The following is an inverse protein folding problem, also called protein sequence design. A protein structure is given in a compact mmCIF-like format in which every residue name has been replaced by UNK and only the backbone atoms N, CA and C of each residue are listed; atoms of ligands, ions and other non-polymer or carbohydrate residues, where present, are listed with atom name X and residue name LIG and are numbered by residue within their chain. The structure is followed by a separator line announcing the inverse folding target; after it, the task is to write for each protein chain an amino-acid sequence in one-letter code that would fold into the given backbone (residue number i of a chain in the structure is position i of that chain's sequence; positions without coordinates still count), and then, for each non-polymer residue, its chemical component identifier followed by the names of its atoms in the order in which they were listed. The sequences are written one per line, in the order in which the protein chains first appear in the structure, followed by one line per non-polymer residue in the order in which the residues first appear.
data_IF_382068191434
#
_entry.id   IF_382068191434
#
_cell.length_a   1.000
_cell.length_b   1.000
_cell.length_c   1.000
_cell.angle_alpha   90.00
_cell.angle_beta   90.00
_cell.angle_gamma   90.00
#
_symmetry.space_group_name_H-M   'P 1'
#
loop_
_entity.id
_entity.type
_entity.pdbx_description
1 polymer ?
#
# COMPACT_ATOMS: atom_id res chain seq x y z
N UNK A 1 -5.14 -20.95 -11.24
CA UNK A 1 -5.92 -21.53 -10.10
C UNK A 1 -6.29 -20.87 -8.54
N UNK A 2 -5.37 -19.91 -7.98
CA UNK A 2 -6.42 -19.46 -7.19
C UNK A 2 -7.37 -18.62 -7.41
N UNK A 3 -6.85 -17.51 -8.67
CA UNK A 3 -7.42 -16.43 -9.38
C UNK A 3 -8.88 -17.53 -9.59
N UNK A 4 -8.96 -18.56 -10.15
CA UNK A 4 -10.54 -19.10 -10.36
C UNK A 4 -11.04 -19.51 -9.38
N UNK A 5 -10.57 -20.21 -8.32
CA UNK A 5 -11.04 -20.80 -6.67
C UNK A 5 -11.73 -19.36 -6.34
N UNK A 6 -11.47 -18.65 -6.45
CA UNK A 6 -12.11 -17.23 -5.83
C UNK A 6 -12.79 -16.27 -6.75
N UNK A 7 -12.62 -16.71 -8.06
CA UNK A 7 -13.28 -16.14 -8.70
C UNK A 7 -12.96 -14.52 -8.64
N UNK A 8 -11.64 -13.56 -8.53
CA UNK A 8 -10.97 -12.86 -7.96
C UNK A 8 -10.83 -12.31 -9.13
N UNK A 9 -11.67 -10.54 -9.30
CA UNK A 9 -11.52 -9.92 -10.54
C UNK A 9 -9.82 -9.36 -10.85
N UNK A 10 -8.77 -9.52 -9.51
CA UNK A 10 -7.73 -9.16 -9.88
C UNK A 10 -6.38 -10.30 -9.48
N UNK A 11 -5.16 -10.31 -9.13
CA UNK A 11 -4.30 -11.15 -7.91
C UNK A 11 -3.02 -10.09 -7.80
N UNK A 12 -3.11 -9.57 -6.35
CA UNK A 12 -2.15 -9.03 -5.99
C UNK A 12 -0.77 -9.70 -5.62
N UNK A 13 0.12 -8.94 -6.11
CA UNK A 13 1.56 -10.01 -5.58
C UNK A 13 2.22 -9.11 -4.95
N UNK A 14 2.46 -9.09 -3.58
CA UNK A 14 3.32 -8.75 -2.52
C UNK A 14 4.53 -8.93 -2.67
N UNK A 15 5.60 -7.45 -2.38
CA UNK A 15 6.70 -7.53 -2.04
C UNK A 15 7.31 -7.22 -1.05
N UNK A 16 8.06 -7.82 -0.05
CA UNK A 16 8.59 -8.07 1.09
C UNK A 16 9.83 -8.38 1.63
N UNK A 17 10.88 -7.82 0.62
CA UNK A 17 11.86 -8.32 0.53
C UNK A 17 13.00 -8.04 2.16
N UNK A 18 12.69 -6.89 2.84
CA UNK A 18 12.49 -6.80 3.88
C UNK A 18 12.12 -7.67 5.30
N UNK A 19 10.94 -7.80 5.27
CA UNK A 19 10.63 -8.54 6.20
C UNK A 19 11.60 -10.11 5.89
N UNK A 20 11.23 -10.63 4.16
CA UNK A 20 11.93 -11.76 4.23
C UNK A 20 13.35 -11.77 4.92
N UNK A 21 14.15 -11.25 4.74
CA UNK A 21 15.56 -10.26 5.28
C UNK A 21 15.38 -10.64 7.12
N UNK A 22 14.54 -10.34 7.70
CA UNK A 22 13.91 -10.26 8.86
C UNK A 22 13.58 -11.42 9.73
N UNK A 23 12.77 -11.86 8.89
CA UNK A 23 12.45 -13.12 9.20
C UNK A 23 13.27 -14.62 9.42
N UNK A 24 12.71 -15.07 10.49
CA UNK A 24 13.91 -16.42 11.04
C UNK A 24 14.09 -17.25 9.82
N UNK A 25 13.20 -17.36 8.93
CA UNK A 25 13.36 -18.24 8.15
C UNK A 25 12.46 -17.71 7.00
N UNK A 26 13.23 -16.65 6.49
CA UNK A 26 12.43 -15.94 5.29
C UNK A 26 13.11 -16.21 4.25
N UNK A 27 12.40 -16.27 2.73
CA UNK A 27 12.94 -16.42 1.93
C UNK A 27 13.57 -15.62 1.02
N UNK A 28 14.98 -15.47 0.79
CA UNK A 28 15.31 -14.45 -0.01
C UNK A 28 15.44 -14.04 -1.37
N UNK A 29 15.32 -15.12 -2.18
CA UNK A 29 15.24 -15.06 -3.60
C UNK A 29 14.34 -14.48 -4.05
N UNK A 30 14.48 -13.18 -4.29
CA UNK A 30 14.28 -12.71 -5.19
C UNK A 30 14.41 -12.53 -6.94
N UNK A 31 15.45 -13.34 -7.39
CA UNK A 31 16.45 -13.72 -8.43
C UNK A 31 15.40 -13.86 -9.62
N UNK A 32 15.41 -13.13 -11.05
CA UNK A 32 14.21 -12.82 -11.69
C UNK A 32 13.02 -12.99 -11.13
N UNK A 33 12.49 -12.14 -9.77
CA UNK A 33 11.28 -11.95 -9.81
C UNK A 33 10.75 -11.07 -11.10
N UNK A 34 11.35 -10.12 -11.37
CA UNK A 34 10.19 -9.27 -12.74
C UNK A 34 10.50 -9.65 -14.24
N UNK A 35 11.46 -10.88 -14.81
CA UNK A 35 10.79 -11.62 -15.65
C UNK A 35 9.23 -12.26 -15.23
N UNK A 36 9.55 -13.09 -14.07
CA UNK A 36 8.26 -14.29 -14.04
C UNK A 36 7.07 -13.29 -13.49
N UNK A 37 7.03 -11.93 -13.37
CA UNK A 37 5.89 -10.83 -13.11
C UNK A 37 5.68 -10.86 -13.94
N UNK A 38 6.37 -10.74 -15.37
CA UNK A 38 6.12 -9.93 -16.40
C UNK A 38 5.25 -11.56 -17.53
N UNK A 39 5.60 -12.41 -17.07
CA UNK A 39 5.00 -14.18 -17.61
C UNK A 39 3.60 -14.04 -16.89
N UNK A 40 3.35 -13.95 -15.82
CA UNK A 40 2.67 -13.81 -15.02
C UNK A 40 1.30 -13.07 -15.63
N UNK A 41 1.77 -11.59 -15.89
CA UNK A 41 1.08 -10.49 -16.47
C UNK A 41 0.75 -10.75 -17.97
N UNK A 42 0.93 -11.77 -18.73
CA UNK A 42 1.00 -12.05 -19.91
C UNK A 42 -0.46 -13.18 -19.60
N UNK A 43 -0.34 -14.09 -18.72
CA UNK A 43 -0.60 -15.48 -18.56
C UNK A 43 -2.19 -15.25 -17.85
N UNK A 44 -2.47 -14.72 -16.80
CA UNK A 44 -3.21 -14.51 -16.52
C UNK A 44 -4.58 -13.74 -16.88
N UNK A 45 -6.00 -14.36 -16.84
CA UNK A 45 -7.19 -13.56 -17.62
C UNK A 45 -7.90 -12.14 -16.77
N UNK A 46 -6.40 -11.88 -15.93
CA UNK A 46 -7.09 -10.70 -14.56
C UNK A 46 -6.04 -9.80 -14.42
N UNK A 47 -5.93 -8.39 -14.24
CA UNK A 47 -5.30 -7.80 -13.81
C UNK A 47 -4.00 -7.73 -12.73
N UNK A 48 -2.87 -7.78 -12.83
CA UNK A 48 -1.62 -8.19 -11.95
C UNK A 48 -1.68 -6.81 -11.22
N UNK A 49 -1.77 -6.73 -10.13
CA UNK A 49 -1.49 -5.43 -9.18
C UNK A 49 -0.32 -5.93 -8.41
N UNK A 50 1.15 -4.69 -7.95
CA UNK A 50 2.08 -5.44 -7.39
C UNK A 50 1.70 -4.41 -5.91
N UNK A 51 2.26 -4.74 -4.89
CA UNK A 51 2.22 -4.31 -3.25
C UNK A 51 3.24 -4.83 -2.87
N UNK A 52 3.81 -3.55 -2.35
CA UNK A 52 4.86 -3.55 -0.88
C UNK A 52 3.96 -3.76 0.13
N UNK A 53 4.57 -4.17 1.53
CA UNK A 53 4.19 -4.63 2.74
C UNK A 53 4.32 -3.29 3.84
N UNK A 54 5.01 -2.02 3.34
CA UNK A 54 5.00 -1.33 4.55
C UNK A 54 6.18 -0.43 4.29
N UNK A 55 6.89 -0.75 3.50
CA UNK A 55 8.28 0.03 2.86
C UNK A 55 8.28 0.85 2.23
N UNK A 56 7.21 0.92 0.94
CA UNK A 56 7.45 1.84 -0.14
C UNK A 56 7.37 1.01 -1.09
N UNK A 57 7.02 1.42 -2.33
CA UNK A 57 7.30 1.33 -3.60
C UNK A 57 8.14 2.41 -4.19
N UNK A 58 9.23 2.32 -5.04
CA UNK A 58 9.74 3.74 -5.32
C UNK A 58 9.66 3.68 -7.15
N UNK A 59 9.10 5.48 -7.17
CA UNK A 59 8.61 5.39 -8.56
C UNK A 59 10.27 4.38 -9.71
N UNK A 60 11.48 4.47 -9.42
CA UNK A 60 12.11 3.66 -10.41
C UNK A 60 11.41 1.97 -10.59
N UNK A 61 11.28 1.74 -9.15
CA UNK A 61 11.16 0.00 -9.39
C UNK A 61 9.34 0.25 -9.80
N UNK A 62 8.68 0.76 -10.07
CA UNK A 62 6.78 1.07 -10.44
C UNK A 62 7.15 0.94 -11.76
N UNK A 63 7.75 2.05 -12.50
CA UNK A 63 8.46 2.25 -13.77
C UNK A 63 8.71 0.81 -14.37
N UNK A 64 9.91 -0.11 -13.67
CA UNK A 64 9.91 -1.53 -14.47
C UNK A 64 8.85 -2.56 -14.07
N UNK A 65 7.92 -2.63 -13.36
CA UNK A 65 7.10 -3.13 -13.05
C UNK A 65 5.10 -3.12 -13.73
N UNK A 66 5.42 -1.68 -13.93
CA UNK A 66 4.25 -1.23 -15.41
C UNK A 66 5.07 -1.26 -16.55
N UNK A 67 6.23 -1.68 -16.78
CA UNK A 67 7.23 -2.19 -18.26
C UNK A 67 6.34 -3.49 -17.98
N UNK A 68 6.44 -4.02 -17.50
CA UNK A 68 6.24 -5.75 -17.05
C UNK A 68 5.26 -6.25 -17.07
N UNK A 69 4.09 -5.23 -17.71
CA UNK A 69 2.52 -5.34 -17.65
C UNK A 69 1.75 -5.34 -16.60
N UNK A 70 2.34 -4.70 -15.46
CA UNK A 70 1.12 -4.48 -13.88
C UNK A 70 0.57 -3.60 -14.35
N UNK A 71 -0.37 -3.82 -14.11
CA UNK A 71 -1.60 -3.29 -13.59
C UNK A 71 -1.99 -1.80 -13.04
N UNK A 72 -1.50 -2.33 -12.37
CA UNK A 72 -1.21 -1.24 -10.82
C UNK A 72 -0.62 -1.34 -9.62
N UNK A 73 -0.35 -0.52 -9.28
CA UNK A 73 0.33 -0.07 -8.23
C UNK A 73 -0.07 0.04 -6.87
N UNK A 74 -0.07 -1.13 -5.49
CA UNK A 74 0.24 -0.11 -3.99
C UNK A 74 0.90 -0.03 -3.48
N UNK A 75 1.62 1.18 -2.93
CA UNK A 75 2.95 1.67 -3.03
C UNK A 75 3.08 1.15 -1.18
N UNK A 76 2.12 0.74 -0.67
CA UNK A 76 1.80 0.08 1.03
C UNK A 76 3.18 1.09 1.89
N UNK A 77 3.62 2.50 1.99
CA UNK A 77 4.24 2.90 2.45
C UNK A 77 4.47 2.96 4.09
N UNK A 78 5.79 3.33 4.46
CA UNK A 78 5.90 3.61 5.57
C UNK A 78 5.69 4.49 6.57
N UNK A 79 5.46 4.48 7.63
CA UNK A 79 4.66 5.23 8.49
C UNK A 79 2.91 4.58 9.39
N UNK A 80 2.67 3.20 8.83
CA UNK A 80 2.25 2.10 9.03
C UNK A 80 2.35 1.21 10.17
N UNK A 81 2.04 -0.34 9.97
CA UNK A 81 2.48 -1.25 10.34
C UNK A 81 4.08 -1.78 9.36
N UNK A 82 5.17 -1.55 10.69
CA UNK A 82 6.13 -2.21 10.52
C UNK A 82 6.53 -3.40 10.55
N UNK A 83 6.57 -4.29 9.58
CA UNK A 83 6.99 -5.42 9.28
C UNK A 83 8.18 -6.26 9.86
N UNK A 84 9.04 -5.11 9.81
CA UNK A 84 10.32 -5.51 10.40
C UNK A 84 10.32 -4.91 11.98
N UNK A 85 9.96 -4.56 12.46
CA UNK A 85 9.18 -4.15 13.69
C UNK A 85 8.15 -5.81 14.37
N UNK A 86 7.35 -6.11 13.53
CA UNK A 86 6.95 -7.47 13.62
C UNK A 86 7.65 -8.35 13.64
N UNK A 87 8.55 -8.69 12.54
CA UNK A 87 9.50 -9.47 12.78
C UNK A 87 10.38 -9.99 13.85
N UNK A 88 10.82 -8.38 14.04
CA UNK A 88 11.88 -8.64 15.08
C UNK A 88 10.98 -8.76 16.70
N UNK A 89 9.97 -9.00 16.80
CA UNK A 89 9.24 -9.00 18.44
C UNK A 89 9.23 -10.76 18.13
N UNK A 90 8.81 -11.12 16.51
CA UNK A 90 8.85 -12.75 16.41
C UNK A 90 10.00 -13.67 16.05
N UNK A 91 11.03 -12.59 16.76
CA UNK A 91 12.66 -13.25 16.63
C UNK A 91 13.11 -14.21 17.91
N UNK A 92 13.41 -15.45 17.25
CA UNK A 92 13.94 -16.68 18.06
C UNK A 92 15.22 -16.21 18.44
N UNK A 93 16.55 -15.27 17.49
CA UNK A 93 17.54 -15.63 17.77
C UNK A 93 17.84 -13.84 18.25
N UNK A 94 19.11 -13.67 18.74
CA UNK A 94 19.58 -12.27 18.60
C UNK A 94 20.08 -11.27 17.84
N UNK A 95 20.08 -12.30 16.65
CA UNK A 95 20.88 -11.57 15.37
C UNK A 95 19.16 -10.70 14.80
N UNK A 96 18.51 -11.79 14.38
CA UNK A 96 17.00 -11.26 13.68
C UNK A 96 16.17 -9.94 14.68
N UNK A 97 16.65 -10.21 15.93
CA UNK A 97 16.21 -9.21 16.50
C UNK A 97 16.53 -8.05 16.33
N UNK A 98 18.12 -8.55 16.41
CA UNK A 98 18.41 -6.93 16.19
C UNK A 98 18.43 -6.33 15.14
N UNK A 99 18.39 -6.94 13.95
CA UNK A 99 18.41 -6.54 12.91
C UNK A 99 17.00 -5.83 12.23
N UNK A 100 16.16 -6.57 12.63
CA UNK A 100 14.86 -6.16 12.83
C UNK A 100 14.67 -4.49 13.66
N UNK A 101 14.96 -4.52 14.74
CA UNK A 101 15.31 -3.31 15.24
C UNK A 101 15.78 -2.18 14.74
N UNK A 102 16.88 -2.16 13.87
CA UNK A 102 17.81 -1.41 12.93
C UNK A 102 17.21 -0.98 12.15
N UNK A 103 16.23 -1.94 11.33
CA UNK A 103 15.35 -1.34 10.22
C UNK A 103 14.17 -0.96 10.47
N UNK A 104 13.41 -0.61 11.49
CA UNK A 104 12.30 -0.42 11.84
C UNK A 104 11.32 0.58 11.54
N UNK A 105 12.21 1.41 11.59
CA UNK A 105 11.61 2.87 10.31
C UNK A 105 12.19 2.53 9.12
N UNK A 106 12.61 1.74 8.20
CA UNK A 106 13.08 1.28 7.09
C UNK A 106 12.11 1.80 6.23
N UNK A 107 12.72 2.41 4.82
CA UNK A 107 11.38 2.65 3.76
C UNK A 107 11.18 4.02 3.28
N UNK A 108 10.11 4.30 2.14
CA UNK A 108 9.79 5.12 2.24
C UNK A 108 8.49 5.81 2.23
N UNK A 109 7.99 6.87 2.82
CA UNK A 109 6.52 7.19 3.27
C UNK A 109 5.75 7.36 2.67
N UNK A 110 4.29 6.84 2.59
CA UNK A 110 3.41 6.64 2.05
C UNK A 110 3.42 7.78 0.64
N UNK A 111 3.38 9.15 1.53
CA UNK A 111 3.09 10.49 0.71
C UNK A 111 4.75 10.63 -0.24
N UNK A 112 5.63 10.17 0.26
CA UNK A 112 6.57 10.61 -1.12
C UNK A 112 5.91 9.12 -1.77
N UNK A 113 6.33 8.13 -1.73
CA UNK A 113 5.41 7.30 -3.24
C UNK A 113 4.92 7.72 -3.96
N UNK A 114 3.56 8.36 -3.54
CA UNK A 114 2.58 8.84 -4.12
C UNK A 114 3.11 9.85 -5.24
N UNK A 115 3.65 10.86 -4.55
CA UNK A 115 4.20 12.32 -5.32
C UNK A 115 5.07 11.24 -5.91
N UNK A 116 5.80 10.46 -5.77
CA UNK A 116 7.20 10.68 -6.64
C UNK A 116 6.90 9.54 -8.07
N UNK A 117 5.92 8.41 -7.81
CA UNK A 117 5.65 7.75 -8.51
C UNK A 117 4.51 8.21 -9.60
N UNK A 118 3.46 9.26 -8.84
CA UNK A 118 2.82 10.05 -9.95
C UNK A 118 3.28 11.16 -11.02
N UNK A 119 4.67 11.72 -10.47
CA UNK A 119 5.58 12.71 -11.50
C UNK A 119 5.74 11.57 -12.43
N UNK A 120 6.35 10.56 -12.63
CA UNK A 120 6.59 9.57 -13.48
C UNK A 120 6.13 8.97 -14.52
N UNK A 121 4.66 8.37 -13.38
CA UNK A 121 3.45 7.58 -14.72
C UNK A 121 2.41 7.98 -13.81
N UNK A 122 1.80 9.30 -15.00
CA UNK A 122 0.01 10.27 -14.25
C UNK A 122 -0.76 9.35 -14.50
N UNK A 123 -1.10 8.19 -15.48
CA UNK A 123 -2.06 7.68 -15.65
C UNK A 123 -1.95 6.38 -14.99
N UNK A 124 -1.40 5.74 -14.37
CA UNK A 124 -1.41 4.62 -13.75
C UNK A 124 -2.08 4.49 -12.50
N UNK A 125 -3.01 3.40 -12.19
CA UNK A 125 -3.73 3.43 -10.96
C UNK A 125 -2.88 3.33 -9.53
N UNK A 126 -3.22 4.12 -8.73
CA UNK A 126 -2.08 3.42 -8.33
C UNK A 126 -2.91 4.05 -6.47
N UNK A 127 -3.02 3.03 -5.59
CA UNK A 127 -3.32 2.56 -4.22
C UNK A 127 -2.64 2.95 -3.10
N UNK A 128 -3.48 4.09 -2.91
CA UNK A 128 -2.22 4.97 -1.50
C UNK A 128 -2.52 3.83 -0.56
N UNK A 129 -1.32 3.07 0.01
CA UNK A 129 -2.00 2.36 1.20
C UNK A 129 -0.58 2.57 2.51
N UNK A 130 -0.34 1.97 3.66
CA UNK A 130 0.58 2.01 4.39
C UNK A 130 -0.06 3.39 5.55
N UNK A 131 0.17 3.22 6.80
CA UNK A 131 -0.43 4.13 7.57
C UNK A 131 -1.43 5.04 7.81
N UNK A 132 -2.26 5.22 7.27
CA UNK A 132 -3.28 5.63 6.86
C UNK A 132 -4.37 4.95 7.96
N UNK A 133 -5.08 5.77 8.98
CA UNK A 133 -6.31 5.99 10.16
C UNK A 133 -7.58 5.87 9.81
N UNK A 134 -7.68 7.27 9.22
CA UNK A 134 -8.98 7.57 9.06
C UNK A 134 -8.98 8.59 7.95
N UNK A 135 -10.40 9.14 7.38
CA UNK A 135 -10.77 10.00 6.46
C UNK A 135 -9.85 10.08 5.74
N UNK A 136 -9.66 11.80 7.02
CA UNK A 136 -9.15 12.57 6.41
C UNK A 136 -7.45 11.95 5.47
N UNK A 137 -7.22 11.28 6.18
CA UNK A 137 -5.39 10.42 5.65
C UNK A 137 -5.90 9.75 4.00
N UNK A 138 -6.99 9.24 4.32
CA UNK A 138 -7.38 8.81 2.77
C UNK A 138 -7.80 9.96 1.92
N UNK A 139 -8.80 11.17 2.14
CA UNK A 139 -8.81 12.34 1.52
C UNK A 139 -7.49 13.21 1.08
N UNK A 140 -6.22 13.03 1.89
CA UNK A 140 -4.71 13.45 1.77
C UNK A 140 -4.31 12.67 0.91
N UNK A 141 -4.44 11.36 0.86
CA UNK A 141 -3.66 10.51 -0.26
C UNK A 141 -3.87 10.57 -1.41
N UNK A 142 -5.55 10.39 -1.98
CA UNK A 142 -6.07 11.00 -2.88
C UNK A 142 -5.64 11.79 -3.48
N UNK A 143 -5.81 13.50 -2.90
CA UNK A 143 -5.15 14.79 -2.99
C UNK A 143 -3.65 14.80 -3.62
N UNK A 144 -3.03 13.45 -3.19
CA UNK A 144 -1.64 13.72 -3.76
C UNK A 144 -1.08 12.56 -4.85
N UNK A 145 -2.43 12.24 -4.93
CA UNK A 145 -2.27 11.67 -6.29
C UNK A 145 -2.63 10.57 -6.04
N UNK A 146 -3.09 9.64 -5.33
CA UNK A 146 -3.99 8.50 -4.81
C UNK A 146 -5.05 7.88 -6.00
N UNK A 147 -5.38 7.10 -6.58
CA UNK A 147 -6.81 7.03 -7.24
C UNK A 147 -7.76 6.06 -5.71
N UNK A 148 -6.82 4.82 -5.73
CA UNK A 148 -7.68 4.50 -4.22
C UNK A 148 -6.87 4.53 -3.19
N UNK A 149 -7.62 3.88 -1.75
CA UNK A 149 -7.01 4.12 -0.47
C UNK A 149 -6.95 2.79 -0.22
N UNK A 150 -6.16 1.86 0.73
CA UNK A 150 -6.04 1.16 1.58
C UNK A 150 -5.88 1.29 2.70
N UNK A 151 -6.51 0.50 3.84
CA UNK A 151 -6.49 0.61 4.78
C UNK A 151 -6.36 -1.31 5.42
N UNK A 152 -5.30 -1.84 6.55
CA UNK A 152 -5.10 -3.37 7.01
C UNK A 152 -5.21 -3.25 8.68
N UNK A 153 -4.13 -2.34 9.41
CA UNK A 153 -4.56 -2.44 10.42
C UNK A 153 -5.33 -2.10 11.34
N UNK A 154 -6.23 -0.79 10.90
CA UNK A 154 -7.10 -0.09 11.81
C UNK A 154 -8.96 -0.94 11.53
N UNK A 155 -8.44 -1.81 9.99
CA UNK A 155 -9.90 -2.82 9.79
C UNK A 155 -10.00 -4.28 10.99
N UNK A 156 -8.36 -4.62 11.13
CA UNK A 156 -8.25 -5.56 11.71
C UNK A 156 -8.09 -5.28 13.16
N UNK A 157 -7.96 -4.60 13.81
CA UNK A 157 -8.42 -3.85 15.15
C UNK A 157 -9.91 -3.81 14.99
N UNK A 158 -10.37 -3.29 14.13
CA UNK A 158 -12.30 -3.35 14.54
C UNK A 158 -12.58 -4.16 14.21
N UNK A 159 -12.54 -5.48 13.19
CA UNK A 159 -13.00 -6.64 13.21
C UNK A 159 -12.81 -7.78 13.97
N UNK A 160 -11.44 -7.64 15.01
CA UNK A 160 -10.89 -7.90 16.09
C UNK A 160 -12.38 -7.91 17.33
N UNK A 161 -12.74 -6.83 17.28
CA UNK A 161 -13.79 -6.51 18.35
C UNK A 161 -14.93 -7.31 18.09
N UNK A 162 -15.79 -6.74 16.54
CA UNK A 162 -17.08 -7.30 16.24
C UNK A 162 -17.16 -7.20 15.17
N UNK A 163 -18.33 -7.49 14.00
CA UNK A 163 -18.64 -7.24 12.97
C UNK A 163 -19.43 -5.80 12.88
N UNK A 164 -20.52 -5.58 14.15
CA UNK A 164 -20.70 -4.33 14.31
C UNK A 164 -19.79 -2.93 14.55
N UNK A 165 -18.72 -3.18 14.96
CA UNK A 165 -17.41 -2.63 14.97
C UNK A 165 -16.34 -2.64 13.85
N UNK A 166 -16.61 -3.20 13.10
CA UNK A 166 -16.17 -3.29 11.66
C UNK A 166 -17.03 -2.07 10.67
N UNK A 167 -18.29 -2.28 10.98
CA UNK A 167 -19.67 -1.58 10.26
C UNK A 167 -19.88 0.16 11.03
N UNK A 168 -19.53 0.14 12.29
CA UNK A 168 -19.33 1.21 12.52
C UNK A 168 -18.20 2.35 12.20
N UNK A 169 -16.57 1.67 12.24
CA UNK A 169 -15.83 2.10 11.32
C UNK A 169 -15.78 2.34 10.19
N UNK A 170 -16.44 1.94 9.32
CA UNK A 170 -16.59 2.13 7.98
C UNK A 170 -17.01 3.21 7.43
N UNK A 171 -18.52 3.25 8.60
CA UNK A 171 -19.67 4.68 8.73
C UNK A 171 -18.75 5.85 8.75
N UNK A 172 -17.27 5.84 9.89
CA UNK A 172 -16.46 6.61 10.18
C UNK A 172 -15.90 7.14 9.16
N UNK A 173 -15.46 6.39 8.51
CA UNK A 173 -14.49 6.43 7.53
C UNK A 173 -15.31 7.68 6.29
N UNK A 174 -16.25 6.77 6.23
CA UNK A 174 -17.27 7.52 4.76
C UNK A 174 -17.32 9.33 5.74
N UNK A 175 -17.98 9.20 7.04
CA UNK A 175 -18.41 10.93 7.30
C UNK A 175 -16.98 11.29 7.40
N UNK A 176 -15.84 11.12 7.51
CA UNK A 176 -14.55 11.83 7.67
C UNK A 176 -14.32 12.20 6.47
N UNK A 177 -14.56 11.44 5.49
CA UNK A 177 -14.46 11.82 4.00
C UNK A 177 -15.18 12.40 3.85
N UNK A 178 -16.31 12.44 3.72
CA UNK A 178 -17.47 13.74 2.95
C UNK A 178 -17.62 14.59 3.88
N UNK A 179 -16.46 14.97 5.39
CA UNK A 179 -16.13 16.01 5.82
C UNK A 179 -14.85 16.58 5.33
N UNK A 180 -14.42 15.92 4.96
CA UNK A 180 -13.25 16.55 3.98
C UNK A 180 -13.37 17.21 2.74
N UNK A 181 -13.72 16.23 1.85
CA UNK A 181 -14.63 16.94 0.70
C UNK A 181 -15.66 18.28 0.88
N UNK A 182 -16.50 18.36 1.80
CA UNK A 182 -17.42 19.26 2.11
C UNK A 182 -16.45 20.72 2.96
N UNK A 183 -15.46 20.18 3.52
CA UNK A 183 -14.36 21.58 4.01
C UNK A 183 -13.48 22.25 2.49
N UNK A 184 -13.47 21.11 1.63
CA UNK A 184 -11.93 21.39 0.55
C UNK A 184 -13.26 22.12 -0.35
N UNK A 185 -14.99 22.18 -0.18
CA UNK A 185 -15.24 22.19 -1.50
C UNK A 185 -15.41 21.61 -2.71
N UNK A 186 -15.08 20.23 -2.43
CA UNK A 186 -15.20 19.13 -3.51
C UNK A 186 -15.92 18.35 -3.44
N UNK A 187 -16.91 17.96 -4.73
CA UNK A 187 -17.89 17.09 -4.71
C UNK A 187 -17.97 15.55 -4.58
N UNK A 188 -16.42 15.30 -4.76
CA UNK A 188 -16.28 13.88 -5.12
C UNK A 188 -14.53 13.36 -4.95
N UNK A 189 -13.91 12.60 -4.68
CA UNK A 189 -12.97 12.19 -4.87
C UNK A 189 -12.10 12.48 -5.79
N UNK A 190 -12.80 12.27 -7.21
CA UNK A 190 -12.18 12.97 -7.98
C UNK A 190 -12.13 14.39 -8.84
N UNK A 191 -12.70 15.34 -8.25
CA UNK A 191 -12.34 16.22 -8.14
C UNK A 191 -11.51 16.76 -6.82
N UNK A 192 -11.25 16.17 -5.95
CA UNK A 192 -9.98 16.27 -4.78
C UNK A 192 -8.93 15.95 -5.30
N UNK A 193 -8.70 15.26 -6.18
CA UNK A 193 -7.77 14.60 -6.35
C UNK A 193 -6.98 15.44 -7.38
N UNK A 194 -7.62 16.16 -7.54
CA UNK A 194 -7.28 17.46 -9.14
C UNK A 194 -7.48 19.12 -8.43
N UNK A 195 -7.83 19.26 -7.43
CA UNK A 195 -8.29 20.02 -6.65
C UNK A 195 -6.88 21.44 -6.36
N UNK A 196 -5.89 20.77 -6.68
CA UNK A 196 -4.54 21.50 -5.60
C UNK A 196 -4.61 21.87 -4.64
N UNK A 197 -5.74 21.63 -3.33
CA UNK A 197 -5.68 22.05 -2.50
C UNK A 197 -4.52 21.28 -1.15
N UNK A 198 -3.88 20.70 -1.65
CA UNK A 198 -3.28 19.91 -0.54
C UNK A 198 -1.68 20.42 -0.99
N UNK A 199 -1.27 21.34 0.09
CA UNK A 199 0.17 22.36 -0.27
C UNK A 199 1.17 21.62 1.11
N UNK A 200 2.29 21.88 0.75
CA UNK A 200 3.16 21.48 1.63
C UNK A 200 2.92 22.56 2.54
N UNK A 201 3.24 22.25 4.05
CA UNK A 201 3.93 23.59 4.69
C UNK A 201 5.19 24.04 4.92
N UNK A 202 5.33 25.28 4.12
CA UNK A 202 6.26 25.66 3.83
C UNK A 202 6.83 26.72 5.43
#
# INVERSE_FOLDING_TARGET
RVVELLEADALILHLNPLQECVQSRGDKNFKELLPKIAQLCEELPVPVVVKEVGNGISAPVAQRLIAAGVAAIDVAGAGGTSWAKVESQRAKDHKQRRLGQTFADWGLPTAECLRSIRAVVPEIPLIASGGLKNGLDIAKAIALGGDLAGLARPFLEAAAKSEVALDEFTDILIAELETALFCTGNSDLASLKSSGMLQPIT
#
